data_IF_528559018542
#
_entry.id   IF_528559018542
#
_cell.length_a   1.000
_cell.length_b   1.000
_cell.length_c   1.000
_cell.angle_alpha   90.00
_cell.angle_beta   90.00
_cell.angle_gamma   90.00
#
_symmetry.space_group_name_H-M   'P 1'
#
loop_
_entity.id
_entity.type
_entity.pdbx_description
1 polymer ?
#
# COMPACT_ATOMS: atom_id res chain seq x y z
N UNK A 1 -23.04 0.15 -22.50
CA UNK A 1 -24.00 0.46 -24.14
C UNK A 1 -22.77 1.63 -24.78
N UNK A 2 -21.98 1.01 -25.40
CA UNK A 2 -21.54 2.09 -26.10
C UNK A 2 -20.56 1.14 -27.96
N UNK A 3 -20.94 -0.13 -27.72
CA UNK A 3 -19.93 -0.92 -28.66
C UNK A 3 -20.74 -0.75 -30.32
N UNK A 4 -21.67 -0.11 -30.00
CA UNK A 4 -22.92 0.03 -31.38
C UNK A 4 -22.68 0.97 -32.36
N UNK A 5 -21.84 1.79 -31.93
CA UNK A 5 -21.67 2.99 -32.93
C UNK A 5 -20.38 3.25 -33.43
N UNK A 6 -19.63 2.15 -33.31
CA UNK A 6 -18.40 2.11 -33.91
C UNK A 6 -18.13 1.80 -35.58
N UNK A 7 -19.37 0.63 -35.52
CA UNK A 7 -19.61 -0.01 -37.06
C UNK A 7 -20.40 0.95 -37.97
N UNK A 8 -21.07 1.37 -37.64
CA UNK A 8 -22.16 2.58 -38.57
C UNK A 8 -20.95 3.33 -38.65
N UNK A 9 -19.94 4.26 -38.46
CA UNK A 9 -19.08 5.01 -39.41
C UNK A 9 -18.20 4.40 -39.75
N UNK A 10 -17.57 3.31 -39.61
CA UNK A 10 -16.82 2.75 -40.87
C UNK A 10 -17.61 2.13 -42.56
N UNK A 11 -18.53 1.98 -41.60
CA UNK A 11 -19.79 1.57 -42.90
C UNK A 11 -20.14 2.39 -43.97
N UNK A 12 -20.25 3.69 -43.21
CA UNK A 12 -20.73 4.91 -43.89
C UNK A 12 -19.02 5.54 -44.80
N UNK A 13 -17.98 5.60 -43.84
CA UNK A 13 -16.80 5.79 -45.01
C UNK A 13 -16.71 4.31 -45.82
N UNK A 14 -16.88 3.13 -46.09
CA UNK A 14 -16.88 2.38 -47.16
C UNK A 14 -18.11 2.51 -48.40
N UNK A 15 -18.92 3.27 -47.75
CA UNK A 15 -20.34 3.59 -48.58
C UNK A 15 -19.76 4.72 -49.34
N UNK A 16 -19.08 5.70 -48.80
CA UNK A 16 -18.87 7.10 -49.71
C UNK A 16 -18.05 7.10 -50.07
N UNK A 17 -16.79 5.74 -50.42
CA UNK A 17 -15.62 5.58 -51.38
C UNK A 17 -16.89 5.08 -52.38
N UNK A 18 -17.49 4.26 -52.15
CA UNK A 18 -17.99 3.36 -53.57
C UNK A 18 -19.06 3.74 -54.31
N UNK A 19 -19.45 5.03 -53.82
CA UNK A 19 -20.55 6.10 -54.41
C UNK A 19 -19.49 6.96 -55.76
N UNK A 20 -18.07 6.91 -55.10
CA UNK A 20 -17.37 7.70 -55.86
C UNK A 20 -16.50 7.12 -56.88
N UNK A 21 -16.47 5.62 -56.38
CA UNK A 21 -16.30 4.81 -57.68
C UNK A 21 -17.11 3.90 -58.82
N UNK A 22 -18.47 4.20 -58.03
CA UNK A 22 -19.39 3.97 -58.78
C UNK A 22 -20.16 5.21 -59.96
N UNK A 23 -19.60 6.45 -59.67
CA UNK A 23 -19.76 7.70 -60.49
C UNK A 23 -18.87 7.73 -61.64
N UNK A 24 -17.22 7.27 -61.26
CA UNK A 24 -16.47 7.86 -61.73
C UNK A 24 -16.24 5.98 -63.44
N UNK A 25 -16.78 5.46 -63.15
CA UNK A 25 -17.44 4.44 -64.15
C UNK A 25 -17.99 4.30 -65.20
N UNK A 26 -19.29 5.26 -64.48
CA UNK A 26 -20.37 5.91 -65.70
C UNK A 26 -19.80 6.76 -67.03
N UNK A 27 -19.42 7.31 -66.61
CA UNK A 27 -18.10 8.95 -66.81
C UNK A 27 -17.32 8.22 -67.92
N UNK A 28 -16.30 7.37 -67.99
CA UNK A 28 -15.77 6.24 -68.53
C UNK A 28 -16.46 5.82 -69.68
N UNK A 29 -17.83 5.62 -70.19
CA UNK A 29 -18.13 4.87 -70.89
C UNK A 29 -18.94 5.93 -72.07
N UNK A 30 -19.17 7.40 -71.41
CA UNK A 30 -20.18 8.01 -71.99
C UNK A 30 -19.17 9.13 -72.89
N UNK A 31 -18.16 9.51 -72.45
CA UNK A 31 -16.91 10.80 -72.78
C UNK A 31 -16.21 10.13 -73.94
N UNK A 32 -15.35 8.98 -74.05
CA UNK A 32 -13.97 8.65 -74.27
C UNK A 32 -14.23 8.33 -75.95
N UNK A 33 -14.44 9.57 -76.43
CA UNK A 33 -14.16 9.32 -77.81
C UNK A 33 -13.50 10.43 -78.59
N UNK A 34 -12.77 11.38 -77.88
CA UNK A 34 -12.08 12.67 -78.43
C UNK A 34 -11.04 13.38 -77.66
N UNK A 35 -9.73 13.54 -79.04
CA UNK A 35 -8.77 14.13 -78.67
C UNK A 35 -8.65 15.25 -78.23
N UNK A 36 -9.95 16.17 -77.53
CA UNK A 36 -9.89 17.03 -76.99
C UNK A 36 -9.20 16.87 -75.09
N UNK A 37 -9.23 15.04 -74.54
CA UNK A 37 -8.93 15.42 -73.18
C UNK A 37 -7.67 14.84 -72.81
N UNK A 38 -6.79 14.45 -74.13
CA UNK A 38 -5.32 14.98 -74.58
C UNK A 38 -4.40 15.92 -73.83
N UNK A 39 -5.36 16.75 -74.67
CA UNK A 39 -4.63 18.52 -74.26
C UNK A 39 -4.97 18.93 -72.75
N UNK A 40 -6.07 18.23 -71.70
CA UNK A 40 -6.18 18.87 -71.12
C UNK A 40 -5.54 17.88 -69.80
N UNK A 41 -4.87 16.79 -70.28
CA UNK A 41 -3.87 15.45 -69.10
C UNK A 41 -2.47 16.76 -69.81
N UNK A 42 -2.24 16.83 -70.89
CA UNK A 42 -0.99 17.24 -70.84
C UNK A 42 -0.50 18.92 -70.68
N UNK A 43 -1.65 19.77 -70.31
CA UNK A 43 -1.52 21.01 -69.83
C UNK A 43 -0.93 21.44 -68.12
N UNK A 44 -0.49 23.05 -68.34
CA UNK A 44 -0.77 23.18 -67.21
C UNK A 44 -1.65 23.02 -65.84
N UNK A 45 -1.61 22.03 -64.60
CA UNK A 45 -3.34 22.11 -63.90
C UNK A 45 -3.12 22.88 -62.44
N UNK A 46 -4.37 23.42 -62.33
CA UNK A 46 -4.56 23.73 -61.03
C UNK A 46 -5.23 22.23 -59.80
N UNK A 47 -4.22 22.33 -58.76
CA UNK A 47 -4.52 21.08 -57.94
C UNK A 47 -4.64 21.67 -56.34
N UNK A 48 -4.93 20.51 -55.47
CA UNK A 48 -5.56 20.99 -54.30
C UNK A 48 -4.05 19.63 -53.59
N UNK A 49 -3.36 20.23 -53.11
CA UNK A 49 -2.71 19.10 -51.88
C UNK A 49 -3.16 19.73 -50.56
N UNK A 50 -3.81 18.32 -49.77
CA UNK A 50 -4.21 18.34 -48.11
C UNK A 50 -3.42 17.61 -47.81
N UNK A 51 -2.06 17.94 -47.20
CA UNK A 51 -1.12 17.20 -46.31
C UNK A 51 -1.63 17.53 -44.76
N UNK A 52 -2.37 16.00 -44.12
CA UNK A 52 -2.63 16.16 -42.61
C UNK A 52 -3.61 17.61 -42.58
N UNK A 53 -4.42 18.05 -43.18
CA UNK A 53 -5.02 19.48 -43.08
C UNK A 53 -4.84 20.43 -43.58
N UNK A 54 -3.02 20.81 -44.17
CA UNK A 54 -2.50 21.91 -44.63
C UNK A 54 -2.54 21.38 -46.19
N UNK A 55 -3.84 22.35 -46.58
CA UNK A 55 -4.43 22.99 -48.06
C UNK A 55 -3.15 23.68 -48.73
N UNK A 56 -2.84 23.09 -49.58
CA UNK A 56 -1.87 24.33 -50.78
C UNK A 56 -2.19 23.79 -52.24
N UNK A 57 -2.29 25.00 -52.71
CA UNK A 57 -2.83 25.02 -54.04
C UNK A 57 -1.29 24.93 -55.11
N UNK A 58 -1.54 23.84 -56.19
CA UNK A 58 -0.17 23.71 -56.85
C UNK A 58 -0.79 23.61 -57.87
N UNK A 59 -0.19 24.36 -58.88
CA UNK A 59 0.42 24.39 -60.37
C UNK A 59 1.20 23.08 -60.83
N UNK A 60 0.66 22.72 -61.77
CA UNK A 60 1.84 21.25 -62.51
C UNK A 60 1.18 20.73 -63.91
N UNK A 61 2.19 20.50 -64.38
CA UNK A 61 2.41 19.67 -65.21
C UNK A 61 2.15 17.83 -65.48
N UNK A 62 2.28 17.42 -64.36
CA UNK A 62 2.39 16.17 -63.90
C UNK A 62 1.07 15.67 -64.52
N UNK A 63 1.30 14.18 -64.55
CA UNK A 63 0.41 12.97 -65.48
C UNK A 63 -0.53 12.33 -64.18
N UNK A 64 0.46 11.59 -63.06
CA UNK A 64 -0.08 10.86 -62.45
C UNK A 64 0.40 11.66 -60.68
N UNK A 65 -0.21 10.74 -59.88
CA UNK A 65 -0.26 11.50 -58.62
C UNK A 65 1.57 10.83 -58.15
N UNK A 66 1.83 10.15 -58.03
CA UNK A 66 3.36 9.78 -58.21
C UNK A 66 4.32 10.71 -58.85
N UNK A 67 4.12 11.34 -60.12
CA UNK A 67 4.65 12.15 -61.11
C UNK A 67 4.67 13.50 -60.78
N UNK A 68 3.66 13.89 -59.37
CA UNK A 68 3.70 14.91 -59.06
C UNK A 68 4.27 15.25 -57.68
N UNK A 69 4.09 13.54 -56.79
CA UNK A 69 5.08 14.02 -55.53
C UNK A 69 6.35 13.73 -56.19
N UNK A 70 6.43 13.37 -56.40
CA UNK A 70 8.40 13.34 -57.38
C UNK A 70 8.32 14.94 -57.78
N UNK A 71 7.95 15.14 -58.80
CA UNK A 71 8.27 16.53 -59.30
C UNK A 71 8.23 17.70 -58.06
N UNK A 72 7.46 17.60 -57.15
CA UNK A 72 7.76 18.47 -55.92
C UNK A 72 8.33 17.99 -54.68
N UNK A 73 9.43 16.88 -54.99
CA UNK A 73 10.26 16.10 -54.17
C UNK A 73 9.64 16.11 -52.69
N UNK A 74 8.05 15.40 -52.82
CA UNK A 74 7.27 15.17 -51.32
C UNK A 74 7.67 13.66 -51.80
N UNK A 75 8.12 13.27 -50.35
CA UNK A 75 8.54 11.80 -49.95
C UNK A 75 7.65 11.59 -48.81
N UNK A 76 6.92 10.31 -49.44
CA UNK A 76 5.79 9.48 -48.39
C UNK A 76 6.82 8.43 -47.82
N UNK A 77 6.21 8.34 -45.92
CA UNK A 77 6.66 7.20 -45.69
C UNK A 77 5.97 5.47 -45.96
N UNK A 78 6.62 4.88 -45.51
CA UNK A 78 5.80 3.72 -45.73
C UNK A 78 4.95 3.36 -45.38
N UNK A 79 4.25 3.62 -44.22
CA UNK A 79 2.85 4.28 -43.67
C UNK A 79 2.50 5.40 -43.48
N UNK A 80 2.61 6.53 -44.72
CA UNK A 80 1.89 7.09 -44.86
C UNK A 80 0.41 6.96 -45.73
N UNK A 81 -0.57 7.87 -45.79
CA UNK A 81 -1.60 6.91 -46.80
C UNK A 81 -1.40 8.57 -47.89
N UNK A 82 -1.68 7.93 -49.13
CA UNK A 82 -2.17 8.96 -50.60
C UNK A 82 -3.78 8.53 -51.00
N UNK A 83 -4.40 9.80 -51.13
CA UNK A 83 -5.83 9.53 -51.94
C UNK A 83 -5.62 10.92 -52.99
N UNK A 84 -6.05 10.33 -54.40
CA UNK A 84 -5.97 8.86 -54.65
C UNK A 84 -5.00 8.20 -55.15
N UNK A 85 -4.59 6.93 -55.17
CA UNK A 85 -3.77 6.25 -55.48
C UNK A 85 -2.61 6.76 -56.57
N UNK A 86 -1.08 6.27 -56.11
CA UNK A 86 -0.25 7.33 -56.55
C UNK A 86 -0.33 7.07 -58.40
N UNK A 87 -1.17 5.75 -59.07
CA UNK A 87 -1.14 6.03 -60.45
C UNK A 87 -2.13 6.99 -60.81
N UNK A 88 -3.05 6.98 -59.74
CA UNK A 88 -4.47 7.85 -60.65
C UNK A 88 -3.82 9.12 -61.24
N UNK A 89 -4.25 9.12 -62.96
CA UNK A 89 -4.66 10.51 -63.47
C UNK A 89 -4.63 11.76 -62.96
N UNK A 90 -4.18 12.78 -63.11
CA UNK A 90 -4.22 14.36 -62.42
C UNK A 90 -5.14 14.89 -63.47
N UNK A 91 -5.88 15.34 -62.74
CA UNK A 91 -7.05 16.65 -63.79
C UNK A 91 -7.05 17.94 -63.25
N UNK A 92 -7.43 18.86 -63.92
CA UNK A 92 -8.11 20.20 -63.62
C UNK A 92 -8.45 20.28 -61.91
N UNK A 93 -8.37 20.76 -61.25
CA UNK A 93 -8.91 20.84 -59.93
C UNK A 93 -9.33 19.55 -59.05
N UNK A 94 -8.16 18.47 -58.82
CA UNK A 94 -7.78 17.79 -58.50
C UNK A 94 -7.45 17.72 -57.17
N UNK A 95 -7.94 16.83 -55.83
CA UNK A 95 -7.34 17.26 -54.60
C UNK A 95 -6.54 16.14 -54.35
N UNK A 96 -5.47 15.80 -53.85
CA UNK A 96 -4.48 14.63 -53.36
C UNK A 96 -4.82 15.24 -51.92
N UNK A 97 -4.94 14.26 -51.01
CA UNK A 97 -4.78 13.98 -49.60
C UNK A 97 -3.61 13.19 -49.23
N UNK A 98 -2.62 13.51 -48.54
CA UNK A 98 -1.90 13.16 -47.69
C UNK A 98 -2.39 13.04 -46.19
N UNK A 99 -2.15 11.50 -45.70
CA UNK A 99 -2.49 11.21 -44.21
C UNK A 99 -1.08 10.81 -43.79
N UNK A 100 0.19 11.62 -42.83
CA UNK A 100 0.72 10.74 -42.07
C UNK A 100 0.69 10.20 -41.41
N UNK A 101 1.22 9.10 -41.17
CA UNK A 101 1.51 8.44 -40.23
C UNK A 101 3.05 9.03 -38.71
N UNK A 102 2.26 8.92 -37.69
CA UNK A 102 3.30 9.24 -36.99
C UNK A 102 3.90 8.32 -36.16
N UNK A 103 5.14 8.40 -35.88
CA UNK A 103 6.19 6.70 -35.60
C UNK A 103 6.42 7.08 -34.58
N UNK A 104 6.26 6.48 -33.19
CA UNK A 104 6.24 6.36 -31.43
C UNK A 104 7.33 5.11 -31.30
N UNK A 105 8.19 5.48 -30.26
CA UNK A 105 8.76 4.55 -29.74
C UNK A 105 8.15 4.23 -28.42
N UNK A 106 7.49 3.07 -28.23
CA UNK A 106 6.96 2.63 -27.25
C UNK A 106 8.31 1.63 -26.32
N UNK A 107 8.44 1.93 -25.37
CA UNK A 107 8.89 1.32 -24.05
C UNK A 107 7.68 0.50 -23.15
N UNK A 108 7.95 -1.07 -23.23
CA UNK A 108 6.66 -2.02 -22.35
C UNK A 108 7.47 -2.52 -21.30
N UNK A 109 7.81 -2.76 -20.34
CA UNK A 109 8.13 -3.99 -19.58
C UNK A 109 9.80 -4.06 -19.92
N UNK A 110 10.99 -3.29 -20.39
CA UNK A 110 11.78 -2.73 -20.64
C UNK A 110 12.05 -3.07 -22.22
N UNK A 111 11.02 -3.92 -22.74
CA UNK A 111 11.53 -4.22 -24.32
C UNK A 111 10.63 -2.83 -25.14
N UNK A 112 11.58 -2.18 -25.96
CA UNK A 112 11.13 -1.22 -27.04
C UNK A 112 10.37 -2.13 -28.31
N UNK A 113 9.68 -0.87 -28.83
CA UNK A 113 8.47 -1.39 -30.08
C UNK A 113 8.19 -0.33 -30.71
N UNK A 114 8.28 -0.13 -31.94
CA UNK A 114 8.10 0.64 -33.16
C UNK A 114 6.38 0.65 -33.31
N UNK A 115 5.27 1.74 -33.34
CA UNK A 115 4.31 1.90 -33.62
C UNK A 115 4.07 2.63 -34.60
N UNK A 116 2.88 2.64 -35.56
CA UNK A 116 2.27 3.94 -36.27
C UNK A 116 0.91 4.53 -35.70
N UNK A 117 1.07 5.39 -36.41
CA UNK A 117 -0.72 5.94 -35.96
C UNK A 117 -0.90 7.38 -36.70
N UNK A 118 -1.64 7.44 -37.00
CA UNK A 118 -2.63 8.63 -37.40
C UNK A 118 -3.59 9.79 -36.85
N UNK A 119 -3.37 9.03 -35.72
CA UNK A 119 -4.30 10.03 -34.62
C UNK A 119 -3.23 11.37 -33.59
N UNK A 120 -3.85 12.17 -33.17
CA UNK A 120 -3.39 13.31 -32.61
C UNK A 120 -2.63 12.95 -31.06
N UNK A 121 -3.09 12.42 -30.75
CA UNK A 121 -2.76 12.12 -28.93
C UNK A 121 -1.95 10.32 -28.63
N UNK A 122 -1.24 11.12 -27.97
CA UNK A 122 -0.30 9.41 -27.66
C UNK A 122 -1.22 8.45 -26.92
N UNK A 123 -2.20 8.44 -26.56
CA UNK A 123 -3.10 7.96 -26.33
C UNK A 123 -4.14 6.72 -27.67
N UNK A 124 -4.39 8.34 -28.29
CA UNK A 124 -5.07 7.72 -29.13
C UNK A 124 -4.33 6.78 -30.46
N UNK A 125 -3.34 6.86 -30.68
CA UNK A 125 -2.31 6.13 -31.37
C UNK A 125 -1.88 4.67 -30.78
N UNK A 126 -1.47 4.65 -29.50
CA UNK A 126 -1.94 3.49 -28.72
C UNK A 126 -2.85 2.46 -28.78
N UNK A 127 -4.39 2.93 -28.66
CA UNK A 127 -5.67 2.18 -28.91
C UNK A 127 -5.78 1.94 -30.43
N UNK A 128 -5.15 2.60 -31.73
CA UNK A 128 -5.64 2.71 -33.00
C UNK A 128 -4.45 1.31 -33.20
N UNK A 129 -3.29 0.99 -32.01
CA UNK A 129 -2.44 -0.13 -32.55
C UNK A 129 -3.11 -1.11 -32.08
N UNK A 130 -4.02 -1.35 -30.76
CA UNK A 130 -4.58 -2.24 -30.01
C UNK A 130 -3.67 -2.54 -29.18
N UNK A 131 -2.90 -2.03 -28.67
CA UNK A 131 -2.25 -2.48 -27.43
C UNK A 131 -2.85 -2.22 -26.04
N UNK A 132 -3.06 -3.40 -25.55
CA UNK A 132 -3.83 -3.54 -24.14
C UNK A 132 -2.99 -2.71 -23.14
N UNK A 133 -3.38 -1.21 -22.69
CA UNK A 133 -2.86 -1.25 -21.23
C UNK A 133 -4.04 -0.33 -20.73
N UNK A 134 -4.26 -0.88 -19.51
CA UNK A 134 -5.16 -0.32 -18.24
C UNK A 134 -5.36 1.09 -18.25
N UNK A 135 -5.90 1.92 -18.10
CA UNK A 135 -6.14 3.31 -17.13
C UNK A 135 -5.49 3.48 -16.18
N UNK A 136 -5.02 2.34 -15.56
CA UNK A 136 -3.89 2.26 -14.42
C UNK A 136 -2.82 2.25 -14.52
N UNK A 137 -1.89 2.13 -15.71
CA UNK A 137 -0.97 1.91 -16.34
C UNK A 137 -0.30 3.30 -16.56
N UNK A 138 0.56 3.54 -16.47
CA UNK A 138 1.40 5.37 -16.47
C UNK A 138 2.14 4.90 -17.31
N UNK A 139 1.60 6.46 -18.46
CA UNK A 139 1.87 6.82 -20.04
C UNK A 139 3.24 7.71 -19.38
N UNK A 140 4.24 7.73 -19.84
CA UNK A 140 5.07 8.98 -20.01
C UNK A 140 5.43 9.33 -21.17
N UNK A 141 5.32 10.31 -22.28
CA UNK A 141 4.65 11.62 -22.16
C UNK A 141 2.87 11.02 -21.65
N UNK A 142 1.77 11.95 -21.21
CA UNK A 142 0.56 11.54 -20.49
C UNK A 142 0.19 10.91 -21.99
N UNK A 143 -1.23 10.30 -21.90
CA UNK A 143 -1.79 9.89 -23.08
C UNK A 143 -2.53 11.36 -23.62
N UNK A 144 -2.82 12.22 -23.13
CA UNK A 144 -3.58 13.07 -23.81
C UNK A 144 -2.67 14.27 -24.53
N UNK A 145 -1.44 14.28 -24.72
CA UNK A 145 -0.15 15.13 -25.30
C UNK A 145 -0.24 14.58 -26.34
N UNK A 146 0.13 15.41 -27.35
CA UNK A 146 0.16 15.77 -28.72
C UNK A 146 1.16 14.70 -28.65
N UNK A 147 1.09 13.77 -30.32
CA UNK A 147 1.96 12.89 -30.67
C UNK A 147 3.43 13.47 -31.12
N UNK A 148 4.25 13.28 -31.32
CA UNK A 148 5.16 13.70 -32.62
C UNK A 148 5.79 12.24 -32.98
N UNK A 149 6.46 13.04 -34.14
CA UNK A 149 7.25 11.73 -35.11
C UNK A 149 8.49 11.58 -34.32
N UNK A 150 8.82 10.23 -34.10
CA UNK A 150 9.96 9.22 -33.25
C UNK A 150 10.24 9.33 -31.77
N UNK A 151 8.82 10.11 -31.22
CA UNK A 151 8.60 10.19 -29.66
C UNK A 151 8.88 9.18 -28.78
N UNK A 152 9.52 9.06 -27.76
CA UNK A 152 9.92 7.94 -26.80
C UNK A 152 8.96 8.43 -25.77
N UNK A 153 8.16 6.97 -25.67
CA UNK A 153 6.77 6.48 -24.80
C UNK A 153 7.12 5.55 -24.03
N UNK A 154 7.35 6.25 -22.64
CA UNK A 154 7.59 4.90 -21.21
C UNK A 154 5.94 4.25 -20.87
N UNK A 155 5.92 3.55 -21.59
CA UNK A 155 4.57 2.35 -20.24
C UNK A 155 4.96 1.74 -18.87
N UNK A 156 4.39 2.05 -17.84
CA UNK A 156 4.86 1.38 -16.87
C UNK A 156 3.29 0.81 -16.40
N UNK A 157 3.71 -0.92 -16.22
CA UNK A 157 2.09 -1.28 -15.78
C UNK A 157 2.17 -1.30 -14.28
N UNK A 158 0.77 -0.69 -13.86
CA UNK A 158 0.23 -0.96 -12.87
C UNK A 158 -0.44 -2.17 -11.91
N UNK A 159 -0.12 -3.02 -11.32
CA UNK A 159 -0.60 -3.98 -10.84
C UNK A 159 -1.07 -3.92 -9.22
N UNK A 160 -2.30 -3.88 -8.92
CA UNK A 160 -3.19 -3.73 -7.78
C UNK A 160 -3.33 -5.17 -7.47
N UNK A 161 -3.11 -5.49 -6.09
CA UNK A 161 -2.89 -7.06 -5.10
C UNK A 161 -3.77 -7.02 -4.30
N UNK A 162 -4.88 -7.95 -3.65
CA UNK A 162 -4.93 -7.78 -2.05
C UNK A 162 -3.70 -8.89 -1.07
N UNK A 163 -3.35 -7.99 -0.59
CA UNK A 163 -2.13 -9.23 0.87
C UNK A 163 -3.00 -8.70 1.60
N UNK A 164 -2.83 -10.46 2.17
CA UNK A 164 -3.13 -10.53 3.72
C UNK A 164 -2.02 -10.69 4.83
N UNK A 165 -2.28 -10.37 5.64
CA UNK A 165 -1.07 -10.50 6.69
C UNK A 165 -1.40 -10.58 8.48
N UNK A 166 -0.92 -11.46 8.56
CA UNK A 166 -1.45 -12.14 10.04
C UNK A 166 -0.44 -11.15 11.17
N UNK A 167 -1.32 -10.38 11.55
CA UNK A 167 -0.58 -10.17 13.20
C UNK A 167 -0.99 -10.84 14.68
N UNK A 168 -0.39 -11.17 15.65
CA UNK A 168 -0.06 -10.78 17.00
C UNK A 168 -1.10 -10.28 18.13
N UNK A 169 -2.28 -10.77 18.49
CA UNK A 169 -2.77 -9.26 19.43
C UNK A 169 -2.35 -10.21 20.60
N UNK A 170 -1.59 -9.24 21.50
CA UNK A 170 -1.26 -9.45 22.62
C UNK A 170 -2.08 -9.42 23.93
N UNK A 171 -2.32 -10.82 24.97
CA UNK A 171 -3.13 -11.41 25.83
C UNK A 171 -2.56 -10.45 27.07
N UNK A 172 -3.79 -9.65 27.89
CA UNK A 172 -3.51 -9.31 29.45
C UNK A 172 -3.12 -9.73 30.68
N UNK A 173 -2.41 -9.61 31.65
CA UNK A 173 -2.31 -11.00 32.73
C UNK A 173 -3.25 -9.93 33.56
N UNK A 174 -4.30 -10.83 34.13
CA UNK A 174 -5.40 -10.13 35.28
C UNK A 174 -4.88 -11.02 36.41
N UNK A 175 -4.67 -10.24 37.45
CA UNK A 175 -4.31 -10.82 39.05
C UNK A 175 -5.43 -10.93 39.74
N UNK A 176 -5.79 -11.85 40.54
CA UNK A 176 -6.71 -11.73 41.39
C UNK A 176 -5.88 -12.25 42.71
N UNK A 177 -6.89 -12.34 44.00
CA UNK A 177 -6.55 -12.40 45.39
C UNK A 177 -7.06 -13.36 45.84
N UNK A 178 -6.81 -14.86 46.40
CA UNK A 178 -7.30 -15.45 47.22
C UNK A 178 -6.90 -16.08 48.51
N UNK A 179 -7.84 -15.87 49.17
CA UNK A 179 -7.51 -15.91 51.01
C UNK A 179 -7.53 -16.95 51.54
N UNK A 180 -8.12 -17.88 50.68
CA UNK A 180 -7.99 -19.95 50.85
C UNK A 180 -5.93 -19.78 50.58
N UNK A 181 -6.21 -19.47 49.54
CA UNK A 181 -4.74 -19.84 48.96
C UNK A 181 -3.38 -19.64 49.70
N UNK A 182 -2.66 -19.87 49.60
CA UNK A 182 -1.34 -19.83 50.69
C UNK A 182 -0.36 -18.71 50.49
N UNK A 183 -0.14 -17.57 51.46
CA UNK A 183 0.11 -16.73 50.78
C UNK A 183 1.60 -16.81 50.16
N UNK A 184 1.81 -15.52 48.98
CA UNK A 184 2.72 -15.53 48.13
C UNK A 184 2.72 -17.05 47.30
N UNK A 185 1.85 -17.78 47.08
CA UNK A 185 1.81 -19.05 46.38
C UNK A 185 0.96 -17.87 45.46
N UNK A 186 1.56 -18.82 44.18
CA UNK A 186 0.72 -17.92 42.78
C UNK A 186 0.40 -19.24 41.75
N UNK A 187 -1.25 -18.99 41.39
CA UNK A 187 -1.86 -20.11 40.34
C UNK A 187 -1.98 -19.75 39.10
N UNK A 188 -1.53 -20.08 38.24
CA UNK A 188 -2.47 -19.73 36.57
C UNK A 188 -3.44 -20.24 36.90
N UNK A 189 -4.74 -19.89 37.13
CA UNK A 189 -6.13 -20.23 36.68
C UNK A 189 -6.37 -20.32 34.76
N UNK A 190 -5.91 -19.51 34.48
CA UNK A 190 -6.39 -19.48 32.34
C UNK A 190 -5.03 -19.10 32.51
N UNK A 191 -4.33 -20.19 31.20
CA UNK A 191 -2.97 -19.45 30.56
C UNK A 191 -3.08 -18.43 29.53
N UNK A 192 -2.60 -17.87 29.22
CA UNK A 192 -2.97 -16.37 28.47
C UNK A 192 -2.78 -17.10 27.38
N UNK A 193 -3.50 -16.71 26.17
CA UNK A 193 -2.83 -16.84 24.52
C UNK A 193 -3.30 -15.57 23.89
N UNK A 194 -2.67 -15.63 22.69
CA UNK A 194 -2.54 -14.34 21.94
C UNK A 194 -3.27 -14.29 20.99
N UNK A 195 -4.13 -13.66 20.65
CA UNK A 195 -5.01 -13.24 19.46
C UNK A 195 -4.87 -13.46 18.23
N UNK A 196 -5.53 -13.36 16.72
CA UNK A 196 -4.85 -13.00 15.80
C UNK A 196 -5.56 -12.09 14.92
N UNK A 197 -4.84 -11.40 14.49
CA UNK A 197 -5.84 -10.23 13.59
C UNK A 197 -5.00 -10.30 12.02
N UNK A 198 -5.91 -10.48 11.16
CA UNK A 198 -5.80 -10.40 9.86
C UNK A 198 -5.93 -8.99 9.27
N UNK A 199 -4.67 -8.41 8.52
CA UNK A 199 -4.71 -6.87 7.93
C UNK A 199 -4.98 -7.33 6.49
N UNK A 200 -5.76 -6.42 5.65
CA UNK A 200 -6.03 -6.68 4.11
C UNK A 200 -5.54 -5.80 3.48
N UNK A 201 -4.19 -5.48 2.70
CA UNK A 201 -3.88 -4.06 2.42
C UNK A 201 -4.17 -4.83 0.70
N UNK A 202 -4.67 -3.73 0.01
CA UNK A 202 -4.59 -2.79 -1.42
C UNK A 202 -2.65 -2.37 -1.51
N UNK A 203 -2.35 -3.49 -2.54
CA UNK A 203 -1.39 -3.25 -2.41
C UNK A 203 -1.19 -2.71 -3.89
N UNK A 204 -0.18 -1.19 -4.35
CA UNK A 204 0.16 -1.11 -5.43
C UNK A 204 1.39 -1.53 -5.89
N UNK A 205 1.65 -1.79 -7.38
CA UNK A 205 3.05 -2.22 -7.75
C UNK A 205 3.48 -1.23 -8.64
N UNK A 206 4.25 -0.95 -9.06
CA UNK A 206 4.82 -0.46 -10.31
C UNK A 206 6.77 -1.65 -10.20
N UNK A 207 6.35 -2.33 -11.49
CA UNK A 207 8.08 -2.86 -11.82
C UNK A 207 8.10 -3.77 -11.07
N UNK A 208 7.05 -4.57 -10.36
CA UNK A 208 7.01 -5.53 -9.07
C UNK A 208 7.83 -5.10 -7.94
N UNK A 209 8.29 -3.92 -8.09
CA UNK A 209 8.22 -2.80 -6.41
C UNK A 209 6.99 -2.26 -5.81
N UNK A 210 6.39 -2.66 -4.58
CA UNK A 210 5.44 -1.86 -3.68
C UNK A 210 5.98 -0.14 -4.07
N UNK A 211 4.78 0.58 -4.33
CA UNK A 211 4.75 1.74 -4.22
C UNK A 211 4.00 2.32 -3.28
N UNK A 212 2.82 1.77 -2.44
CA UNK A 212 1.58 2.17 -1.96
C UNK A 212 1.25 1.03 -1.67
N UNK A 213 0.81 0.57 -0.17
CA UNK A 213 -0.27 -0.49 0.51
C UNK A 213 -1.17 0.34 1.02
N UNK A 214 -2.73 0.29 1.34
CA UNK A 214 -4.00 0.65 1.72
C UNK A 214 -4.60 0.02 2.99
N UNK A 215 -4.80 0.48 3.94
CA UNK A 215 -5.47 -0.89 4.54
C UNK A 215 -6.64 -0.86 4.29
N UNK A 216 -7.41 -2.40 3.70
CA UNK A 216 -8.95 -2.44 3.66
C UNK A 216 -9.58 -2.62 4.46
N UNK A 217 -8.92 -3.63 5.27
CA UNK A 217 -9.68 -4.18 6.29
C UNK A 217 -9.20 -4.80 7.63
N UNK A 218 -9.56 -4.88 8.72
CA UNK A 218 -8.70 -5.35 10.00
C UNK A 218 -9.81 -6.27 10.55
N UNK A 219 -9.55 -7.41 10.40
CA UNK A 219 -10.44 -8.76 11.39
C UNK A 219 -9.82 -9.43 12.29
N UNK A 220 -10.56 -9.32 13.67
CA UNK A 220 -9.75 -10.22 14.42
C UNK A 220 -10.55 -11.78 14.16
N UNK A 221 -9.54 -12.67 14.14
CA UNK A 221 -9.39 -14.23 13.51
C UNK A 221 -9.49 -14.84 15.02
N UNK A 222 -8.74 -14.06 15.93
CA UNK A 222 -9.01 -15.22 17.20
C UNK A 222 -8.62 -14.28 18.12
N UNK A 223 -9.77 -14.04 19.06
CA UNK A 223 -9.66 -12.96 20.49
C UNK A 223 -8.43 -13.48 21.53
N UNK A 224 -7.61 -12.81 22.33
CA UNK A 224 -6.90 -13.59 22.54
C UNK A 224 -7.55 -13.58 23.88
N UNK A 225 -7.38 -15.10 24.94
CA UNK A 225 -6.90 -15.32 25.85
C UNK A 225 -6.37 -14.36 26.94
N UNK A 226 -6.90 -13.78 27.70
CA UNK A 226 -6.63 -13.04 28.97
C UNK A 226 -5.99 -14.08 29.84
N UNK A 227 -4.58 -14.10 30.49
CA UNK A 227 -3.75 -14.76 31.43
C UNK A 227 -4.61 -14.29 33.13
N UNK A 228 -4.56 -15.34 33.35
CA UNK A 228 -5.89 -15.08 34.73
C UNK A 228 -4.45 -15.51 35.83
N UNK A 229 -4.03 -15.21 36.74
CA UNK A 229 -2.77 -15.67 37.69
C UNK A 229 -3.75 -15.60 39.69
N UNK A 230 -3.86 -16.31 40.16
CA UNK A 230 -4.60 -16.49 41.59
C UNK A 230 -3.09 -16.23 42.97
N UNK A 231 -3.31 -14.88 43.17
CA UNK A 231 -1.94 -14.79 44.22
C UNK A 231 -2.62 -14.73 45.56
N UNK A 232 -2.28 -16.18 46.47
CA UNK A 232 -2.63 -16.24 47.41
C UNK A 232 -2.16 -15.62 48.75
N UNK A 233 -3.40 -14.93 49.03
CA UNK A 233 -3.08 -13.96 50.73
C UNK A 233 -3.45 -14.86 52.28
N UNK A 234 -3.97 -15.82 52.04
CA UNK A 234 -3.89 -17.02 53.31
C UNK A 234 -2.25 -16.74 54.00
N UNK A 235 -2.74 -16.30 55.22
CA UNK A 235 -1.45 -16.34 56.31
C UNK A 235 -1.73 -17.09 57.08
N UNK A 236 -1.04 -18.62 57.56
CA UNK A 236 -1.12 -19.36 57.99
C UNK A 236 -0.06 -18.87 59.75
N UNK A 237 -0.54 -18.64 60.42
CA UNK A 237 -0.12 -18.03 61.72
C UNK A 237 0.58 -19.29 62.59
N UNK A 238 1.72 -19.55 63.11
CA UNK A 238 2.03 -20.55 63.78
C UNK A 238 2.73 -19.93 65.46
N UNK A 239 3.72 -20.18 65.88
CA UNK A 239 4.01 -20.04 67.28
C UNK A 239 4.07 -17.92 67.27
N UNK A 240 3.59 -18.03 68.74
CA UNK A 240 3.48 -16.66 69.24
C UNK A 240 4.71 -16.37 69.93
N UNK A 241 5.11 -14.95 70.37
CA UNK A 241 6.20 -14.23 71.55
C UNK A 241 5.52 -13.52 71.37
N UNK A 242 6.07 -13.03 72.54
CA UNK A 242 5.98 -11.06 73.14
C UNK A 242 6.36 -10.55 73.70
N UNK A 243 6.93 -9.20 73.14
CA UNK A 243 8.29 -8.98 73.47
C UNK A 243 8.24 -7.23 72.94
N UNK A 244 9.40 -6.61 73.32
CA UNK A 244 10.02 -5.44 72.52
C UNK A 244 10.82 -5.29 71.39
N UNK A 245 9.81 -4.57 70.10
CA UNK A 245 10.31 -4.16 68.74
C UNK A 245 11.16 -3.21 69.19
N UNK A 246 12.36 -2.94 68.50
CA UNK A 246 13.17 -1.45 68.15
C UNK A 246 13.38 -1.80 66.71
N UNK A 247 14.20 -1.13 66.11
CA UNK A 247 14.47 -0.84 64.44
C UNK A 247 15.79 -0.71 64.49
N UNK A 248 16.03 -0.63 62.93
CA UNK A 248 17.53 0.04 62.82
C UNK A 248 17.19 0.13 60.82
N UNK A 249 18.32 0.63 61.03
CA UNK A 249 18.17 1.68 59.19
C UNK A 249 19.52 0.87 58.63
N UNK A 250 19.10 -0.22 57.55
CA UNK A 250 20.18 -0.93 57.10
C UNK A 250 19.67 -1.03 55.43
N UNK A 251 18.52 -2.21 55.03
CA UNK A 251 18.10 -2.59 53.86
C UNK A 251 17.24 -1.82 53.15
N UNK A 252 15.89 -0.75 53.67
CA UNK A 252 15.08 -0.80 53.70
C UNK A 252 14.18 -1.29 53.28
N UNK A 253 13.98 -2.90 53.30
CA UNK A 253 13.47 -3.63 52.93
C UNK A 253 12.00 -4.20 54.46
N UNK A 254 11.29 -4.76 53.60
CA UNK A 254 10.44 -5.27 55.03
C UNK A 254 10.57 -6.62 55.35
N UNK A 255 11.70 -6.82 56.31
CA UNK A 255 12.73 -7.28 56.92
C UNK A 255 12.91 -6.85 58.37
N UNK A 256 13.79 -7.80 59.24
CA UNK A 256 13.86 -8.00 60.68
C UNK A 256 15.23 -8.68 61.19
N UNK A 257 15.98 -8.52 61.89
CA UNK A 257 16.37 -9.12 63.24
C UNK A 257 15.62 -9.77 63.79
N UNK A 258 15.97 -11.58 63.89
CA UNK A 258 15.18 -12.06 65.01
C UNK A 258 16.91 -13.02 66.09
N UNK A 259 16.54 -12.52 67.26
CA UNK A 259 17.51 -13.35 67.66
C UNK A 259 17.89 -15.32 67.73
N UNK A 260 16.83 -15.61 67.12
CA UNK A 260 16.78 -17.41 67.05
C UNK A 260 15.99 -18.10 65.79
N UNK A 261 15.02 -16.87 65.21
CA UNK A 261 14.31 -17.84 64.24
C UNK A 261 15.81 -17.98 63.08
N UNK A 262 14.69 -19.16 62.31
CA UNK A 262 15.74 -19.48 60.89
C UNK A 262 15.90 -17.99 60.15
N UNK A 263 17.18 -17.78 59.33
CA UNK A 263 17.08 -16.63 58.67
C UNK A 263 16.09 -17.53 57.48
N UNK A 264 15.89 -16.08 56.79
CA UNK A 264 14.78 -16.45 55.93
C UNK A 264 13.13 -16.74 56.64
N UNK A 265 13.08 -17.30 57.54
CA UNK A 265 11.41 -17.16 58.22
C UNK A 265 11.29 -15.75 57.92
N UNK A 266 9.56 -15.98 58.12
CA UNK A 266 8.65 -14.88 57.93
C UNK A 266 7.98 -14.72 58.88
N UNK A 267 7.54 -13.85 59.61
CA UNK A 267 6.64 -13.24 60.80
C UNK A 267 5.77 -12.31 60.75
N UNK A 268 4.90 -12.16 61.16
CA UNK A 268 3.63 -11.27 61.28
C UNK A 268 3.76 -10.43 62.69
N UNK A 269 4.22 -9.32 62.94
CA UNK A 269 4.50 -8.60 63.54
C UNK A 269 3.51 -7.63 64.12
N UNK A 270 2.71 -7.78 65.14
CA UNK A 270 1.53 -6.80 65.85
C UNK A 270 2.00 -5.79 66.67
N UNK A 271 1.97 -4.20 66.75
CA UNK A 271 2.18 -3.42 67.61
C UNK A 271 0.91 -3.80 68.64
N UNK A 272 1.18 -4.31 69.97
CA UNK A 272 0.06 -4.55 70.56
C UNK A 272 -1.03 -3.33 70.97
N UNK A 273 -0.64 -1.95 71.14
CA UNK A 273 -0.93 -0.77 71.50
C UNK A 273 -1.64 0.09 70.84
N UNK A 274 -1.53 -0.34 69.27
CA UNK A 274 -2.13 0.45 68.16
C UNK A 274 -3.30 -0.54 67.44
N UNK A 275 -2.56 -2.11 67.27
CA UNK A 275 -3.31 -2.84 66.58
C UNK A 275 -2.93 -2.98 65.34
N UNK A 276 -1.71 -2.13 64.83
CA UNK A 276 -0.97 -2.15 63.12
C UNK A 276 0.27 -3.71 63.65
N UNK A 277 -0.41 -4.20 62.17
CA UNK A 277 0.85 -5.46 61.96
C UNK A 277 1.33 -5.18 60.41
N UNK A 278 2.95 -5.87 60.31
CA UNK A 278 3.04 -6.07 59.42
C UNK A 278 3.75 -7.71 59.22
N UNK A 279 4.14 -8.03 58.40
CA UNK A 279 4.91 -8.99 58.03
C UNK A 279 6.31 -8.57 57.15
N UNK A 280 7.14 -9.34 57.98
CA UNK A 280 8.70 -9.19 58.01
C UNK A 280 9.20 -10.45 57.45
N UNK A 281 10.70 -10.44 56.46
CA UNK A 281 11.45 -11.37 56.46
C UNK A 281 12.55 -11.15 57.71
N UNK A 282 12.69 -12.22 58.25
CA UNK A 282 14.32 -12.74 59.37
C UNK A 282 14.88 -12.67 57.90
N UNK A 283 16.00 -11.23 58.14
CA UNK A 283 17.21 -11.78 57.34
C UNK A 283 18.88 -10.96 58.19
N UNK A 284 18.54 -10.76 59.30
CA UNK A 284 19.80 -10.40 60.52
C UNK A 284 19.47 -10.83 61.66
N UNK A 285 20.31 -11.10 62.14
CA UNK A 285 20.56 -11.34 63.82
C UNK A 285 20.42 -10.24 64.62
N UNK A 286 19.88 -10.71 66.36
CA UNK A 286 19.73 -9.73 67.21
C UNK A 286 17.89 -8.98 67.08
N UNK A 287 17.65 -8.17 67.98
CA UNK A 287 18.47 -7.60 69.05
C UNK A 287 19.25 -8.07 69.79
N UNK A 288 20.17 -8.04 70.56
CA UNK A 288 20.49 -8.66 71.68
C UNK A 288 20.13 -7.90 73.45
N UNK A 289 19.15 -7.73 72.96
CA UNK A 289 19.07 -6.59 74.37
C UNK A 289 18.16 -6.98 75.00
N UNK A 290 17.91 -7.06 76.46
CA UNK A 290 16.62 -7.45 77.25
C UNK A 290 15.28 -7.59 76.81
N UNK A 291 14.33 -8.20 76.76
CA UNK A 291 13.05 -8.50 76.30
C UNK A 291 12.67 -8.03 75.05
N UNK A 292 13.84 -7.73 73.91
CA UNK A 292 13.55 -7.71 72.41
C UNK A 292 13.93 -8.53 71.99
N UNK A 293 12.41 -8.73 71.41
CA UNK A 293 12.47 -10.27 70.55
C UNK A 293 12.38 -9.99 69.01
N UNK A 294 12.40 -8.64 68.51
CA UNK A 294 12.86 -8.53 66.87
C UNK A 294 13.18 -6.80 66.77
N UNK A 295 14.00 -6.94 65.96
CA UNK A 295 14.49 -5.32 65.52
C UNK A 295 13.76 -5.31 64.15
N UNK A 296 13.34 -4.39 64.33
CA UNK A 296 12.69 -4.31 62.26
C UNK A 296 13.47 -3.05 61.31
N UNK A 297 13.39 -3.48 60.18
CA UNK A 297 13.73 -2.25 59.21
C UNK A 297 13.00 -1.03 59.55
N UNK A 298 13.99 0.32 59.30
CA UNK A 298 13.45 1.38 59.13
C UNK A 298 11.90 1.51 58.37
N UNK A 299 11.72 0.92 57.58
CA UNK A 299 10.65 1.19 56.72
C UNK A 299 9.41 -0.03 57.03
N UNK A 300 9.44 -1.12 58.43
CA UNK A 300 8.99 -2.00 58.45
C UNK A 300 8.51 -1.73 59.62
N UNK A 301 8.94 -1.39 60.55
CA UNK A 301 8.92 -0.57 61.74
C UNK A 301 7.64 0.91 61.34
N UNK A 302 7.70 1.49 60.48
CA UNK A 302 6.92 2.69 60.09
C UNK A 302 5.75 2.09 59.79
N UNK A 303 5.26 0.93 59.14
CA UNK A 303 4.27 0.47 59.02
C UNK A 303 2.96 -0.01 60.31
N UNK A 304 4.29 -0.05 61.34
CA UNK A 304 3.30 -0.34 62.90
C UNK A 304 3.11 0.89 63.89
N UNK A 305 4.30 2.09 63.81
CA UNK A 305 5.01 2.57 64.80
C UNK A 305 5.78 3.83 64.29
N UNK A 306 5.41 5.00 64.41
CA UNK A 306 6.77 5.99 64.61
C UNK A 306 8.21 5.81 65.24
N UNK A 307 9.19 6.20 64.16
CA UNK A 307 10.50 5.64 64.72
C UNK A 307 11.11 6.54 65.69
N UNK A 308 10.25 8.10 66.26
CA UNK A 308 10.82 8.66 67.58
C UNK A 308 10.44 7.47 68.36
N UNK A 309 9.03 6.72 68.40
CA UNK A 309 9.10 5.83 69.83
C UNK A 309 10.24 5.11 70.18
N UNK A 310 10.75 4.54 69.11
CA UNK A 310 12.43 3.68 69.20
C UNK A 310 11.92 2.33 69.61
N UNK A 311 11.72 2.16 70.65
CA UNK A 311 11.07 0.55 71.29
C UNK A 311 9.22 0.67 71.39
N UNK A 312 8.81 -0.43 70.66
CA UNK A 312 7.38 -0.63 71.04
C UNK A 312 6.91 -2.16 71.74
N UNK A 313 5.90 -2.47 72.41
CA UNK A 313 5.58 -3.50 72.58
C UNK A 313 4.94 -3.87 71.79
N UNK A 314 4.95 -5.75 71.19
CA UNK A 314 4.81 -6.25 69.52
C UNK A 314 4.53 -7.56 70.22
N UNK A 315 3.31 -8.21 69.45
CA UNK A 315 3.46 -9.71 69.51
C UNK A 315 3.98 -10.14 68.00
N UNK A 316 4.72 -11.05 68.31
CA UNK A 316 5.25 -11.78 67.01
C UNK A 316 4.93 -13.55 66.87
N UNK A 317 4.37 -13.31 65.38
CA UNK A 317 3.54 -14.63 64.79
C UNK A 317 4.82 -15.04 63.76
N UNK A 318 4.60 -16.61 63.76
CA UNK A 318 5.84 -17.19 62.76
C UNK A 318 4.87 -17.58 61.66
N UNK A 319 4.84 -17.16 60.53
CA UNK A 319 4.03 -17.47 59.30
C UNK A 319 4.90 -19.58 58.88
N UNK A 320 3.98 -19.79 58.99
CA UNK A 320 4.32 -21.56 58.79
C UNK A 320 3.62 -22.08 57.69
N UNK A 321 3.23 -21.51 56.32
CA UNK A 321 2.76 -21.53 55.13
C UNK A 321 3.78 -20.95 54.00
#
# INVERSE_FOLDING_TARGET
MVEHNNKKSKLKYIFLLLIILGGFYIGKILFFKDNRILGIIAGEKNIILDDNGFKHNFKTNSKTVADFLDTQKIVLNEKDLIFPDMSTVIYPGSILEVQRAKKLIISVDKEKKEIYGFKNTIGEIILENNLDIKEEDIVKPERKTIAYNNEEIKITRMKIKEEVVKKDIDFKTIEKEDDKLSWRTKKTEVAGEKGIKEIRYEVAYHDGKEINRKIKETVVTKEPVDKVVTQGTYVKLGKSHTGLASWYAHTGTMAAANPWLPMGSYVKVTNKDNGKSVIVKINDRGPFGPNRIIDLDKVAFEKIASLGQGVVNVKMEEISN
#
